data_IF_073845910014
#
_entry.id   IF_073845910014
#
_cell.length_a   1.000
_cell.length_b   1.000
_cell.length_c   1.000
_cell.angle_alpha   90.00
_cell.angle_beta   90.00
_cell.angle_gamma   90.00
#
_symmetry.space_group_name_H-M   'P 1'
#
loop_
_entity.id
_entity.type
_entity.pdbx_description
1 polymer ?
#
# COMPACT_ATOMS: atom_id res chain seq x y z
N UNK A 1 18.08 -31.08 -8.71
CA UNK A 1 18.29 -29.59 -8.59
C UNK A 1 17.21 -28.93 -8.06
N UNK A 2 17.41 -28.31 -7.20
CA UNK A 2 16.33 -28.07 -6.07
C UNK A 2 15.78 -26.29 -6.77
N UNK A 3 14.49 -26.17 -6.79
CA UNK A 3 14.06 -25.49 -6.89
C UNK A 3 13.84 -24.51 -5.61
N UNK A 4 15.38 -23.28 -5.67
CA UNK A 4 14.96 -22.34 -5.03
C UNK A 4 14.03 -21.93 -4.94
N UNK A 5 13.75 -21.56 -3.13
CA UNK A 5 12.47 -21.00 -2.82
C UNK A 5 12.16 -19.66 -3.95
N UNK A 6 11.05 -19.12 -4.34
CA UNK A 6 11.01 -18.19 -5.04
C UNK A 6 10.36 -17.22 -4.22
N UNK A 7 11.58 -16.21 -3.94
CA UNK A 7 11.20 -15.10 -2.73
C UNK A 7 9.69 -14.47 -3.00
N UNK A 8 8.93 -14.09 -2.20
CA UNK A 8 7.98 -13.73 -2.89
C UNK A 8 7.80 -12.13 -1.79
N UNK A 9 7.55 -11.18 -2.69
CA UNK A 9 7.39 -9.71 -2.31
C UNK A 9 6.08 -9.87 -1.42
N UNK A 10 6.04 -9.47 -0.15
CA UNK A 10 4.94 -9.52 0.75
C UNK A 10 4.38 -8.20 0.73
N UNK A 11 3.11 -7.33 0.95
CA UNK A 11 2.62 -6.07 1.26
C UNK A 11 1.65 -6.28 2.13
N UNK A 12 1.44 -5.53 2.89
CA UNK A 12 0.20 -5.24 3.63
C UNK A 12 -0.54 -4.04 3.32
N UNK A 13 -1.85 -4.32 3.21
CA UNK A 13 -2.64 -2.98 3.18
C UNK A 13 -3.55 -2.71 3.81
N UNK A 14 -3.93 -1.60 4.77
CA UNK A 14 -4.78 -1.10 5.38
C UNK A 14 -5.35 -0.39 4.79
N UNK A 15 -7.00 -0.36 5.37
CA UNK A 15 -8.09 0.44 4.52
C UNK A 15 -8.66 0.77 5.34
N UNK A 16 -8.54 2.07 5.78
CA UNK A 16 -9.25 2.81 7.49
C UNK A 16 -10.12 4.21 6.93
N UNK A 17 -11.11 4.66 7.80
CA UNK A 17 -11.65 5.80 7.63
C UNK A 17 -10.05 6.92 8.12
N UNK A 18 -10.33 8.27 7.60
CA UNK A 18 -9.31 9.19 7.89
C UNK A 18 -9.47 9.77 9.46
N UNK A 19 -10.98 9.49 9.84
CA UNK A 19 -11.86 9.64 10.73
C UNK A 19 -12.55 9.12 11.62
N UNK A 20 -12.18 8.09 12.63
CA UNK A 20 -13.09 7.22 13.47
C UNK A 20 -14.26 7.25 13.36
N UNK A 21 -14.90 8.64 13.86
CA UNK A 21 -15.74 9.37 14.51
C UNK A 21 -16.89 9.81 13.52
N UNK A 22 -16.93 9.45 11.97
CA UNK A 22 -17.13 9.18 10.66
C UNK A 22 -17.15 8.45 9.64
N UNK A 23 -16.62 7.13 10.57
CA UNK A 23 -16.59 6.04 9.40
C UNK A 23 -17.84 5.48 9.36
N UNK A 24 -17.44 5.52 7.64
CA UNK A 24 -18.62 4.70 7.02
C UNK A 24 -18.33 3.27 7.10
N UNK A 25 -18.50 2.57 7.73
CA UNK A 25 -18.05 0.81 7.68
C UNK A 25 -18.27 0.20 6.42
N UNK A 26 -19.65 0.68 5.97
CA UNK A 26 -19.98 -0.10 4.36
C UNK A 26 -19.02 0.26 3.29
N UNK A 27 -18.36 1.94 3.30
CA UNK A 27 -17.31 2.49 2.00
C UNK A 27 -16.34 1.88 2.35
N UNK A 28 -15.45 1.46 3.98
CA UNK A 28 -14.12 1.06 3.95
C UNK A 28 -14.71 -0.88 2.87
N UNK A 29 -15.52 -1.42 3.53
CA UNK A 29 -16.04 -2.66 3.26
C UNK A 29 -16.06 -2.68 1.40
N UNK A 30 -16.48 -1.75 0.47
CA UNK A 30 -16.63 -1.73 -0.51
C UNK A 30 -14.88 -1.53 -1.75
N UNK A 31 -14.29 -0.38 -0.96
CA UNK A 31 -13.11 0.19 -1.31
C UNK A 31 -12.49 -1.23 -1.38
N UNK A 32 -12.09 -2.03 -0.13
CA UNK A 32 -11.84 -3.22 0.36
C UNK A 32 -12.09 -4.41 -0.90
N UNK A 33 -13.33 -4.67 -1.50
CA UNK A 33 -13.77 -5.59 -2.17
C UNK A 33 -13.34 -5.31 -3.65
N UNK A 34 -13.16 -4.11 -3.98
CA UNK A 34 -12.98 -3.60 -5.65
C UNK A 34 -11.78 -3.77 -5.27
N UNK A 35 -10.71 -3.87 -4.36
CA UNK A 35 -9.05 -3.95 -4.36
C UNK A 35 -9.46 -5.33 -4.41
N UNK A 36 -9.49 -6.26 -3.75
CA UNK A 36 -9.41 -7.80 -3.54
C UNK A 36 -9.69 -7.91 -5.29
N UNK A 37 -10.76 -7.39 -5.26
CA UNK A 37 -11.50 -8.32 -6.70
C UNK A 37 -10.11 -7.85 -7.99
N UNK A 38 -10.07 -6.99 -7.81
CA UNK A 38 -8.83 -6.51 -8.92
C UNK A 38 -7.59 -7.13 -8.86
N UNK A 39 -6.92 -6.91 -7.48
CA UNK A 39 -5.69 -7.41 -6.78
C UNK A 39 -5.88 -9.23 -7.43
N UNK A 40 -6.69 -9.91 -7.55
CA UNK A 40 -7.05 -11.21 -7.56
C UNK A 40 -6.99 -11.87 -9.19
N UNK A 41 -7.43 -10.46 -9.89
CA UNK A 41 -7.64 -10.52 -11.31
C UNK A 41 -6.68 -10.26 -12.19
N UNK A 42 -5.42 -9.62 -11.45
CA UNK A 42 -3.79 -9.11 -11.65
C UNK A 42 -3.09 -10.50 -11.24
N UNK A 43 -3.66 -11.56 -10.74
CA UNK A 43 -2.94 -12.75 -10.18
C UNK A 43 -2.19 -12.85 -9.05
N UNK A 44 -2.45 -11.40 -8.01
CA UNK A 44 -1.94 -11.54 -6.75
C UNK A 44 -2.97 -12.58 -5.61
N UNK A 45 -1.81 -13.24 -5.23
CA UNK A 45 -2.34 -13.90 -3.87
C UNK A 45 -2.64 -12.93 -2.77
N UNK A 46 -4.12 -12.87 -2.17
CA UNK A 46 -4.95 -12.14 -1.30
C UNK A 46 -5.46 -12.63 0.10
N UNK A 47 -4.40 -12.25 1.12
CA UNK A 47 -5.21 -13.22 2.34
C UNK A 47 -5.91 -12.03 3.34
N UNK A 48 -7.23 -12.22 3.88
CA UNK A 48 -7.42 -11.40 5.13
C UNK A 48 -6.58 -11.92 6.14
N UNK A 49 -5.92 -10.88 6.82
CA UNK A 49 -4.92 -10.72 8.16
C UNK A 49 -5.90 -10.06 9.17
N UNK A 50 -6.23 -10.72 10.12
CA UNK A 50 -6.52 -10.53 11.43
C UNK A 50 -8.04 -10.12 11.28
N UNK A 51 -9.21 -10.43 11.93
CA UNK A 51 -10.38 -10.04 12.19
C UNK A 51 -10.93 -9.61 13.30
N UNK A 52 -9.70 -9.72 13.89
CA UNK A 52 -10.33 -9.27 15.76
C UNK A 52 -9.71 -8.02 15.96
N UNK A 53 -11.58 -7.14 16.42
CA UNK A 53 -10.74 -5.84 16.53
C UNK A 53 -9.55 -5.39 17.58
N UNK A 54 -9.12 -4.64 17.74
CA UNK A 54 -8.57 -3.49 18.56
C UNK A 54 -9.34 -2.52 19.34
N UNK A 55 -9.80 -1.51 18.03
CA UNK A 55 -10.79 -0.65 18.62
C UNK A 55 -11.22 -0.18 17.01
N UNK A 56 -11.04 -0.49 15.89
CA UNK A 56 -11.45 0.46 14.37
C UNK A 56 -12.14 0.00 13.58
N UNK A 57 -12.61 1.02 12.67
CA UNK A 57 -13.50 0.49 11.36
C UNK A 57 -12.58 0.22 9.94
N UNK A 58 -11.38 -0.32 10.70
CA UNK A 58 -10.31 -0.41 9.29
C UNK A 58 -10.07 -2.32 9.02
N UNK A 59 -10.07 -2.13 7.77
CA UNK A 59 -9.17 -3.18 6.92
C UNK A 59 -8.13 -3.43 7.04
N UNK A 60 -7.31 -5.00 7.10
CA UNK A 60 -6.22 -5.63 6.92
C UNK A 60 -6.18 -6.40 5.54
N UNK A 61 -5.57 -6.42 4.93
CA UNK A 61 -5.20 -7.49 3.50
C UNK A 61 -3.15 -7.75 3.97
N UNK A 62 -3.28 -9.35 3.60
CA UNK A 62 -1.85 -9.10 3.15
C UNK A 62 -1.88 -10.06 1.77
N UNK A 63 -1.04 -8.99 0.54
CA UNK A 63 -0.66 -9.00 -0.68
C UNK A 63 0.61 -9.85 -0.87
N UNK A 64 0.05 -11.45 -1.15
CA UNK A 64 1.47 -11.17 -1.59
C UNK A 64 1.73 -11.64 -3.31
N UNK A 65 2.27 -11.31 -3.94
CA UNK A 65 2.95 -11.10 -5.58
C UNK A 65 2.93 -12.84 -5.72
N UNK A 66 1.80 -13.01 -6.58
CA UNK A 66 1.44 -14.54 -6.32
C UNK A 66 2.72 -15.18 -7.22
N UNK A 67 3.72 -14.50 -8.19
CA UNK A 67 4.56 -14.76 -9.58
C UNK A 67 5.49 -13.77 -10.03
N UNK A 68 5.75 -13.10 -8.56
CA UNK A 68 7.53 -11.93 -8.90
C UNK A 68 8.10 -12.96 -8.33
N UNK A 69 9.04 -13.22 -9.14
CA UNK A 69 10.24 -13.70 -8.73
C UNK A 69 11.10 -12.64 -8.61
N UNK A 70 11.33 -12.12 -7.47
CA UNK A 70 12.93 -11.59 -6.66
C UNK A 70 13.30 -12.28 -7.52
N UNK A 71 13.88 -12.62 -8.59
CA UNK A 71 15.48 -12.40 -8.89
C UNK A 71 16.56 -11.31 -8.32
N UNK A 72 16.78 -12.21 -7.16
CA UNK A 72 17.94 -11.14 -6.65
C UNK A 72 17.56 -9.96 -5.65
N UNK A 73 16.88 -10.38 -4.49
CA UNK A 73 16.49 -9.75 -3.74
C UNK A 73 17.93 -8.75 -3.71
N UNK A 74 18.10 -7.53 -3.55
CA UNK A 74 19.40 -7.31 -3.39
C UNK A 74 20.30 -7.55 -2.48
N UNK A 75 21.38 -8.19 -2.48
CA UNK A 75 22.54 -8.78 -1.62
C UNK A 75 22.83 -7.76 -0.63
N UNK A 76 23.33 -8.28 0.56
CA UNK A 76 22.74 -7.19 1.81
C UNK A 76 24.28 -6.31 1.96
N UNK A 77 24.72 -6.23 0.00
CA UNK A 77 25.60 -5.68 -0.13
C UNK A 77 25.17 -4.42 -1.71
N UNK A 78 23.74 -4.98 -1.34
CA UNK A 78 23.46 -3.47 -3.19
C UNK A 78 23.54 -2.03 -2.35
N UNK A 79 23.33 -1.18 -2.96
CA UNK A 79 23.25 0.38 -3.32
C UNK A 79 21.86 0.24 -2.42
N UNK A 80 21.73 1.04 -1.65
CA UNK A 80 19.85 0.98 -0.78
C UNK A 80 19.06 1.33 -1.41
N UNK A 81 20.16 2.51 -2.17
CA UNK A 81 18.70 3.12 -3.27
C UNK A 81 18.46 2.60 -4.36
N UNK A 82 18.68 1.43 -5.11
CA UNK A 82 18.57 0.53 -6.21
C UNK A 82 17.55 -0.48 -5.24
N UNK A 83 18.16 -1.02 -4.37
CA UNK A 83 17.27 -1.63 -3.33
C UNK A 83 15.66 -1.06 -3.24
N UNK A 84 15.76 0.28 -2.92
CA UNK A 84 14.43 0.97 -2.61
C UNK A 84 13.30 1.28 -4.30
N UNK A 85 14.47 1.55 -5.27
CA UNK A 85 13.41 1.70 -5.99
C UNK A 85 13.30 0.45 -6.62
N UNK A 86 13.63 -0.88 -6.89
CA UNK A 86 13.27 -1.90 -7.09
C UNK A 86 11.55 -2.37 -6.26
N UNK A 87 11.66 -2.15 -5.09
CA UNK A 87 10.80 -2.44 -3.98
C UNK A 87 9.49 -1.48 -4.36
N UNK A 88 9.91 -0.39 -4.46
CA UNK A 88 8.91 0.90 -4.80
C UNK A 88 8.27 -0.04 -6.24
N UNK A 89 8.76 0.37 -7.05
CA UNK A 89 8.66 -0.71 -8.10
C UNK A 89 7.90 -1.55 -8.43
N UNK A 90 8.41 -2.81 -7.77
CA UNK A 90 7.52 -4.12 -7.17
C UNK A 90 6.20 -3.53 -6.58
N UNK A 91 5.82 -2.61 -5.40
CA UNK A 91 4.58 -2.32 -4.94
C UNK A 91 3.60 -0.94 -5.75
N UNK A 92 4.46 -0.47 -6.91
CA UNK A 92 3.63 0.48 -7.71
C UNK A 92 2.20 -0.02 -8.21
N UNK A 93 2.46 -0.85 -8.69
CA UNK A 93 1.09 -1.97 -9.36
C UNK A 93 -0.18 -2.36 -8.20
N UNK A 94 0.09 -2.19 -6.75
CA UNK A 94 -0.65 -2.34 -5.91
C UNK A 94 -1.15 -1.19 -5.59
N UNK A 95 -0.49 -0.02 -5.41
CA UNK A 95 -0.95 1.05 -5.08
C UNK A 95 -1.69 1.92 -5.71
N UNK A 96 -1.72 1.92 -7.20
CA UNK A 96 -2.47 1.62 -8.28
C UNK A 96 -3.67 1.53 -8.48
N UNK A 97 -3.82 0.16 -7.98
CA UNK A 97 -5.16 -1.10 -7.48
C UNK A 97 -5.48 -0.58 -6.76
N UNK A 98 -4.76 -0.06 -5.27
CA UNK A 98 -5.55 0.74 -4.35
C UNK A 98 -6.41 1.96 -4.95
N UNK A 99 -5.64 3.17 -5.03
CA UNK A 99 -6.43 4.51 -5.93
C UNK A 99 -7.52 3.76 -7.00
N UNK A 100 -7.56 3.07 -8.13
CA UNK A 100 -8.52 2.89 -8.74
C UNK A 100 -9.33 2.17 -8.13
N UNK A 101 -9.22 1.24 -6.78
CA UNK A 101 -10.51 0.86 -6.15
C UNK A 101 -11.41 1.69 -5.34
N UNK A 102 -10.60 2.86 -4.78
CA UNK A 102 -11.23 4.13 -4.59
C UNK A 102 -11.65 4.84 -4.87
N UNK A 103 -11.54 5.10 -6.10
CA UNK A 103 -11.85 5.86 -7.17
C UNK A 103 -13.09 5.40 -7.99
N UNK A 104 -13.34 3.99 -7.76
CA UNK A 104 -14.72 3.18 -8.64
C UNK A 104 -15.48 3.02 -7.17
N UNK A 105 -15.32 2.86 -6.00
CA UNK A 105 -16.12 2.55 -4.82
C UNK A 105 -16.73 4.09 -4.35
N UNK A 106 -15.70 5.31 -4.36
CA UNK A 106 -15.82 6.70 -4.03
C UNK A 106 -16.69 7.53 -4.57
N UNK A 107 -17.65 8.12 -4.53
CA UNK A 107 -18.27 8.99 -5.15
C UNK A 107 -17.93 10.69 -4.68
N UNK A 108 -17.91 11.25 -5.11
CA UNK A 108 -17.43 12.82 -5.29
C UNK A 108 -18.56 13.48 -4.14
N UNK A 109 -18.18 13.78 -3.18
CA UNK A 109 -16.58 14.53 -2.22
C UNK A 109 -15.76 13.78 -1.48
N UNK A 110 -16.29 12.25 -1.56
CA UNK A 110 -15.74 11.72 -0.92
C UNK A 110 -13.81 11.14 -1.65
N UNK A 111 -12.74 10.48 -0.64
CA UNK A 111 -11.57 10.73 -1.34
C UNK A 111 -11.08 9.32 -0.64
N UNK A 112 -9.99 8.92 -1.42
CA UNK A 112 -8.78 7.99 -0.71
C UNK A 112 -7.57 8.77 -0.85
N UNK A 113 -7.15 8.95 0.32
CA UNK A 113 -4.90 8.90 0.47
C UNK A 113 -4.43 8.21 0.32
N UNK A 114 -3.53 7.64 -0.05
CA UNK A 114 -2.53 6.29 0.26
C UNK A 114 -1.36 6.83 0.49
N UNK A 115 -0.86 6.25 1.88
CA UNK A 115 0.31 6.46 2.26
C UNK A 115 1.28 5.07 2.00
N UNK A 116 2.28 4.93 2.04
CA UNK A 116 3.83 3.86 1.87
C UNK A 116 4.38 4.13 3.72
N UNK A 117 4.26 2.75 4.36
CA UNK A 117 4.84 2.86 5.51
C UNK A 117 5.90 1.64 5.29
N UNK A 118 6.78 2.53 5.83
CA UNK A 118 8.29 1.46 5.84
C UNK A 118 8.97 1.57 7.17
N UNK A 119 8.58 0.16 8.01
CA UNK A 119 9.04 0.73 9.18
C UNK A 119 8.46 1.62 10.16
N UNK A 120 9.64 2.75 10.68
CA UNK A 120 9.36 3.78 11.18
C UNK A 120 9.06 5.12 10.15
N UNK A 121 9.12 5.42 9.15
CA UNK A 121 8.68 5.71 8.20
C UNK A 121 7.62 5.94 7.78
N UNK A 122 6.31 7.17 7.79
CA UNK A 122 5.13 7.27 6.81
C UNK A 122 5.82 8.30 6.17
N UNK A 123 4.96 8.19 4.33
CA UNK A 123 4.94 9.03 3.63
C UNK A 123 3.06 9.20 2.77
N UNK A 124 3.48 9.85 2.51
CA UNK A 124 1.93 10.12 1.78
C UNK A 124 2.02 10.10 0.01
N UNK A 125 1.61 9.23 -0.66
CA UNK A 125 2.27 9.09 -1.99
C UNK A 125 1.10 9.70 -3.03
N UNK A 126 1.76 10.37 -4.08
CA UNK A 126 0.92 11.36 -4.99
C UNK A 126 1.11 9.66 -6.55
N UNK A 127 -0.52 9.31 -6.76
CA UNK A 127 -0.36 8.39 -8.16
C UNK A 127 1.36 8.83 -8.57
N UNK A 128 1.62 9.95 -9.16
CA UNK A 128 2.48 10.44 -10.17
C UNK A 128 4.24 10.06 -9.64
N UNK A 129 3.96 9.75 -8.28
CA UNK A 129 5.18 9.52 -7.60
C UNK A 129 5.71 8.23 -7.84
N UNK A 130 5.13 6.95 -8.08
CA UNK A 130 4.85 5.60 -9.06
C UNK A 130 4.37 5.09 -10.31
N UNK A 131 3.99 6.64 -11.20
CA UNK A 131 3.84 6.28 -12.33
C UNK A 131 5.14 5.85 -13.56
N UNK A 132 6.30 6.48 -13.14
CA UNK A 132 7.51 6.06 -14.09
C UNK A 132 8.91 5.89 -13.42
N UNK A 133 9.84 5.85 -13.74
CA UNK A 133 11.11 5.61 -12.94
C UNK A 133 11.67 7.10 -12.00
N UNK A 134 11.37 7.83 -13.23
CA UNK A 134 12.30 9.17 -12.26
C UNK A 134 11.01 9.49 -10.92
N UNK A 135 10.11 9.52 -10.74
CA UNK A 135 8.91 10.07 -9.83
C UNK A 135 9.44 8.86 -8.64
N UNK A 136 9.73 7.32 -8.93
CA UNK A 136 9.88 6.04 -8.52
C UNK A 136 11.49 6.34 -7.63
N UNK A 137 12.43 6.84 -8.58
CA UNK A 137 13.88 7.37 -8.30
C UNK A 137 13.77 8.71 -6.99
N UNK A 138 12.91 9.41 -6.98
CA UNK A 138 12.79 10.72 -6.36
C UNK A 138 11.99 10.29 -5.06
N UNK A 139 11.00 9.52 -4.68
CA UNK A 139 10.43 8.77 -3.90
C UNK A 139 11.37 7.91 -2.98
N UNK A 140 12.53 6.99 -4.25
CA UNK A 140 13.27 6.16 -3.24
C UNK A 140 14.63 7.27 -2.17
N UNK A 141 14.98 8.25 -3.21
CA UNK A 141 16.11 9.08 -2.34
C UNK A 141 14.92 9.71 -1.15
N UNK A 142 13.64 10.06 -1.33
CA UNK A 142 12.84 11.01 0.30
C UNK A 142 13.19 10.05 0.91
N UNK A 143 13.00 8.90 0.53
CA UNK A 143 12.80 7.86 2.10
C UNK A 143 14.02 7.55 2.24
N UNK A 144 15.12 7.42 1.63
CA UNK A 144 16.56 7.15 2.23
C UNK A 144 17.26 8.54 2.83
N UNK A 145 16.60 9.49 3.20
CA UNK A 145 17.01 10.58 3.64
C UNK A 145 16.24 10.81 4.62
N UNK A 146 15.07 10.17 5.16
CA UNK A 146 14.70 10.06 6.00
C UNK A 146 14.61 9.04 7.11
N UNK A 147 15.44 7.54 6.45
CA UNK A 147 15.59 6.21 6.94
C UNK A 147 16.76 6.37 7.45
N UNK A 148 16.09 5.77 8.83
CA UNK A 148 17.59 5.47 9.90
C UNK A 148 18.29 4.83 10.03
N UNK A 149 17.62 3.52 9.06
CA UNK A 149 18.08 2.01 9.39
C UNK A 149 18.89 1.54 8.18
N UNK A 150 19.76 0.67 8.77
CA UNK A 150 21.17 0.38 7.73
C UNK A 150 21.25 -0.54 6.92
N UNK A 151 19.62 -1.32 6.16
CA UNK A 151 19.74 -2.29 5.52
C UNK A 151 18.07 -1.68 5.08
N UNK A 152 17.51 -2.56 4.26
CA UNK A 152 16.58 -1.99 3.26
C UNK A 152 15.78 -3.39 4.27
N UNK A 153 14.30 -2.58 4.34
CA UNK A 153 13.45 -3.17 4.85
C UNK A 153 12.97 -4.04 4.48
N UNK A 154 12.34 -5.26 5.34
CA UNK A 154 12.05 -6.74 4.64
C UNK A 154 11.11 -6.73 4.04
N UNK A 155 10.50 -7.14 2.99
CA UNK A 155 9.35 -7.29 2.49
C UNK A 155 8.56 -7.11 2.93
N UNK A 156 7.90 -7.85 4.34
CA UNK A 156 7.11 -8.14 5.24
C UNK A 156 6.52 -6.76 5.69
N UNK A 157 7.35 -5.98 5.94
CA UNK A 157 7.55 -4.51 6.61
C UNK A 157 6.63 -3.30 5.63
N UNK A 158 6.62 -3.39 4.46
CA UNK A 158 6.04 -2.59 3.53
C UNK A 158 4.31 -3.14 3.97
N UNK A 159 4.15 -1.34 4.01
CA UNK A 159 2.16 -1.06 4.44
C UNK A 159 2.23 -0.25 3.50
N UNK A 160 0.95 -0.35 2.89
CA UNK A 160 0.39 0.85 1.83
C UNK A 160 -1.27 1.04 2.84
N UNK A 161 -1.38 2.27 3.46
CA UNK A 161 -2.43 2.61 4.22
C UNK A 161 -3.25 3.65 3.41
N UNK A 162 -4.46 3.03 3.08
CA UNK A 162 -5.47 3.87 2.80
C UNK A 162 -6.28 4.95 3.65
N UNK A 163 -6.51 5.50 3.50
CA UNK A 163 -7.47 6.62 3.92
C UNK A 163 -8.46 7.02 3.59
N UNK A 164 -9.95 7.12 4.10
CA UNK A 164 -10.90 7.71 3.31
C UNK A 164 -11.39 8.60 3.90
N UNK A 165 -11.30 9.73 3.46
CA UNK A 165 -11.85 11.02 3.63
C UNK A 165 -13.54 11.43 3.11
N UNK A 166 -14.36 11.41 3.95
CA UNK A 166 -15.67 12.50 3.25
C UNK A 166 -15.07 13.85 3.87
N UNK A 167 -16.35 14.01 2.64
CA UNK A 167 -16.57 15.13 2.56
C UNK A 167 -17.02 16.04 3.90
N UNK A 168 -16.60 16.70 4.69
CA UNK A 168 -17.50 17.67 5.57
C UNK A 168 -18.53 18.10 4.95
N UNK A 169 -20.13 17.17 5.26
CA UNK A 169 -21.25 18.15 4.82
C UNK A 169 -21.40 18.97 6.05
N UNK A 170 -21.41 20.47 5.14
CA UNK A 170 -21.16 21.79 5.93
C UNK A 170 -21.83 21.57 7.20
N UNK A 171 -21.41 21.81 8.49
CA UNK A 171 -22.32 22.11 9.71
C UNK A 171 -23.33 22.95 8.72
N UNK A 172 -24.71 23.17 8.92
CA UNK A 172 -25.82 23.89 8.56
C UNK A 172 -26.08 23.78 10.01
N UNK A 173 -25.63 25.30 10.68
CA UNK A 173 -25.65 26.14 11.50
C UNK A 173 -27.19 26.42 11.31
N UNK A 174 -27.85 26.19 12.63
CA UNK A 174 -29.21 26.73 12.23
C UNK A 174 -28.91 28.21 12.76
#
# INVERSE_FOLDING_TARGET
MGTQPLARLMCNIEIAPDNEYDADVMVVHEVGRELISALQQDGYAVASVYKGNPRGIGLFYQVASGNVPLEGWPDEETDMLEGLKYLLQTVSPIARTLWMAGRRALQAPASLSVALALEDIELNLDPRDMDDEEGISLLAQTILQRYSGQHLPSSQHITLNGKIARARSGRRGL
#
